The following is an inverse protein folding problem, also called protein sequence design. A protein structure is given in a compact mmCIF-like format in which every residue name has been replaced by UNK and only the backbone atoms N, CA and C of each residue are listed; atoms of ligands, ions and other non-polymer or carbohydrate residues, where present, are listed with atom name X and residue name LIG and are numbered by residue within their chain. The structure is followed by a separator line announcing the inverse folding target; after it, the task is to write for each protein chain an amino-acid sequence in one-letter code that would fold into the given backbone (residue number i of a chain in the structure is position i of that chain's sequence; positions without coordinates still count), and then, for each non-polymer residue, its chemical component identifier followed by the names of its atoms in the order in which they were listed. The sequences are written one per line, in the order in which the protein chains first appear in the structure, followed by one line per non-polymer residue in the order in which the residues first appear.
data_IF_667812675686
#
_entry.id   IF_667812675686
#
_cell.length_a   1.000
_cell.length_b   1.000
_cell.length_c   1.000
_cell.angle_alpha   90.00
_cell.angle_beta   90.00
_cell.angle_gamma   90.00
#
_symmetry.space_group_name_H-M   'P 1'
#
loop_
_entity.id
_entity.type
_entity.pdbx_description
1 polymer ?
#
# COMPACT_ATOMS: atom_id res chain seq x y z
N UNK A 1 16.62 -58.59 -56.68
CA UNK A 1 15.93 -57.28 -56.28
C UNK A 1 14.28 -57.67 -56.49
N UNK A 2 13.94 -56.87 -55.18
CA UNK A 2 12.87 -55.86 -54.52
C UNK A 2 12.83 -56.29 -53.10
N UNK A 3 12.66 -54.83 -52.45
CA UNK A 3 12.75 -54.60 -51.17
C UNK A 3 10.93 -54.41 -51.01
N UNK A 4 10.80 -55.26 -49.61
CA UNK A 4 9.13 -54.95 -49.49
C UNK A 4 9.52 -54.41 -47.93
N UNK A 5 9.52 -53.04 -47.92
CA UNK A 5 9.63 -52.26 -46.55
C UNK A 5 9.02 -52.28 -45.35
N UNK A 6 9.18 -52.73 -44.23
CA UNK A 6 8.38 -53.04 -42.87
C UNK A 6 8.16 -51.32 -42.64
N UNK A 7 7.09 -51.22 -42.79
CA UNK A 7 6.82 -49.72 -42.10
C UNK A 7 6.47 -50.10 -40.41
N UNK A 8 7.92 -49.67 -39.62
CA UNK A 8 7.96 -49.48 -38.34
C UNK A 8 7.02 -48.41 -37.77
N UNK A 9 5.91 -48.99 -37.52
CA UNK A 9 4.89 -47.17 -37.09
C UNK A 9 5.20 -47.22 -35.78
N UNK A 10 6.28 -46.08 -35.81
CA UNK A 10 7.16 -45.30 -34.34
C UNK A 10 5.74 -44.55 -34.06
N UNK A 11 4.50 -44.96 -33.07
CA UNK A 11 3.77 -43.89 -32.41
C UNK A 11 4.51 -43.33 -31.84
N UNK A 12 5.34 -42.01 -32.52
CA UNK A 12 6.22 -40.94 -31.64
C UNK A 12 4.62 -40.03 -30.29
N UNK A 13 4.66 -40.94 -29.61
CA UNK A 13 3.65 -40.27 -28.66
C UNK A 13 4.56 -38.84 -27.97
N UNK A 14 4.27 -37.94 -28.81
CA UNK A 14 4.37 -36.65 -28.79
C UNK A 14 3.91 -36.40 -27.23
N UNK A 15 4.46 -36.56 -25.99
CA UNK A 15 4.50 -36.09 -24.49
C UNK A 15 4.06 -34.33 -24.99
N UNK A 16 2.85 -34.18 -25.84
CA UNK A 16 2.15 -32.70 -24.89
C UNK A 16 2.55 -32.82 -23.51
N UNK A 17 2.93 -32.26 -23.49
CA UNK A 17 3.10 -31.52 -21.86
C UNK A 17 2.37 -30.35 -22.48
N UNK A 18 1.08 -30.68 -21.99
CA UNK A 18 -0.14 -30.25 -21.97
C UNK A 18 0.19 -29.12 -20.63
N UNK A 19 1.03 -27.75 -20.92
CA UNK A 19 1.29 -26.54 -20.18
C UNK A 19 0.22 -26.78 -18.82
N UNK A 20 0.83 -27.25 -17.66
CA UNK A 20 -0.12 -27.13 -16.72
C UNK A 20 -0.04 -25.55 -16.29
N UNK A 21 -1.62 -25.27 -16.66
CA UNK A 21 -1.90 -24.32 -15.77
C UNK A 21 -2.18 -24.04 -14.60
N UNK A 22 -0.65 -23.26 -14.00
CA UNK A 22 -0.81 -23.09 -12.65
C UNK A 22 -1.81 -22.02 -11.81
N UNK A 23 -2.76 -22.71 -11.42
CA UNK A 23 -3.85 -21.73 -11.05
C UNK A 23 -3.09 -20.44 -9.99
N UNK A 24 -2.61 -19.35 -10.87
CA UNK A 24 -2.37 -18.25 -10.13
C UNK A 24 -2.67 -17.78 -8.42
N UNK A 25 -2.28 -18.08 -7.62
CA UNK A 25 -2.09 -17.94 -6.22
C UNK A 25 -3.12 -16.69 -6.24
N UNK A 26 -4.45 -16.74 -6.03
CA UNK A 26 -5.16 -15.17 -5.68
C UNK A 26 -5.24 -14.67 -5.01
N UNK A 27 -4.47 -13.96 -4.45
CA UNK A 27 -4.44 -13.06 -2.75
C UNK A 27 -6.11 -12.52 -3.33
N UNK A 28 -6.87 -12.68 -1.90
CA UNK A 28 -8.19 -11.73 -1.43
C UNK A 28 -7.72 -10.92 -0.25
N UNK A 29 -8.32 -10.08 0.18
CA UNK A 29 -8.46 -9.09 1.50
C UNK A 29 -9.53 -10.59 2.28
N UNK A 30 -8.92 -11.09 3.47
CA UNK A 30 -9.29 -11.90 4.43
C UNK A 30 -10.51 -10.71 5.67
N UNK A 31 -9.93 -9.51 5.65
CA UNK A 31 -10.49 -8.49 6.09
C UNK A 31 -9.88 -6.96 5.50
N UNK A 32 -10.93 -5.60 5.47
CA UNK A 32 -10.69 -4.70 5.01
C UNK A 32 -11.11 -3.92 6.10
N UNK A 33 -10.54 -2.21 6.39
CA UNK A 33 -10.65 -1.99 7.79
C UNK A 33 -11.96 -0.88 7.11
N UNK A 34 -12.77 -0.20 7.85
CA UNK A 34 -13.30 1.09 7.62
C UNK A 34 -11.90 2.18 7.35
N UNK A 35 -12.55 3.22 6.90
CA UNK A 35 -11.41 4.42 6.72
C UNK A 35 -11.28 5.06 7.94
N UNK A 36 -9.93 5.01 8.61
CA UNK A 36 -9.60 5.80 9.56
C UNK A 36 -10.78 7.16 10.09
N UNK A 37 -11.18 7.01 10.98
CA UNK A 37 -11.99 8.39 11.45
C UNK A 37 -11.14 9.55 12.24
N UNK A 38 -11.80 10.61 11.83
CA UNK A 38 -11.57 11.89 12.58
C UNK A 38 -10.18 12.05 12.00
N UNK A 39 -9.32 11.89 11.38
CA UNK A 39 -7.69 11.88 10.91
C UNK A 39 -8.05 13.58 10.73
N UNK A 40 -7.05 14.44 10.80
CA UNK A 40 -6.48 15.60 10.41
C UNK A 40 -5.40 15.78 9.36
N UNK A 41 -5.19 16.75 8.91
CA UNK A 41 -3.81 17.03 8.18
C UNK A 41 -3.15 17.90 8.52
N UNK A 42 -2.33 18.35 9.53
CA UNK A 42 -1.22 19.46 9.82
C UNK A 42 -0.33 19.60 9.11
N UNK A 43 -0.35 21.48 8.44
CA UNK A 43 1.14 21.39 8.12
C UNK A 43 1.57 22.72 8.50
N UNK A 44 2.99 22.94 8.58
CA UNK A 44 3.50 24.26 9.12
C UNK A 44 3.07 25.23 7.72
N UNK A 45 3.01 25.90 7.89
CA UNK A 45 2.89 27.29 6.84
C UNK A 45 4.38 28.21 7.08
N UNK A 46 4.96 27.70 5.64
CA UNK A 46 6.09 28.34 5.80
C UNK A 46 6.58 29.93 5.95
N UNK A 47 5.41 30.83 5.40
CA UNK A 47 5.40 32.17 5.98
C UNK A 47 5.56 32.62 7.03
N UNK A 48 4.80 31.76 7.97
CA UNK A 48 4.82 32.27 9.48
C UNK A 48 5.05 31.29 10.56
N UNK A 49 5.33 29.93 9.87
CA UNK A 49 5.63 29.22 10.87
C UNK A 49 4.72 28.34 11.82
N UNK A 50 3.44 28.93 11.63
CA UNK A 50 2.26 28.46 12.40
C UNK A 50 1.72 27.41 11.96
N UNK A 51 1.22 26.37 12.31
CA UNK A 51 0.70 25.16 11.96
C UNK A 51 -0.91 25.54 11.47
N UNK A 52 -1.51 24.89 10.85
CA UNK A 52 -2.88 24.89 10.00
C UNK A 52 -3.50 23.78 9.40
N UNK A 53 -4.74 23.25 10.64
CA UNK A 53 -5.50 22.20 9.64
C UNK A 53 -5.85 23.02 8.13
N UNK A 54 -5.38 22.03 7.36
CA UNK A 54 -5.82 22.48 6.19
C UNK A 54 -7.14 21.89 5.72
N UNK A 55 -7.28 20.76 6.37
CA UNK A 55 -8.84 19.86 6.16
C UNK A 55 -8.49 19.00 4.57
N UNK A 56 -7.07 19.26 4.35
CA UNK A 56 -6.85 18.09 3.14
C UNK A 56 -6.64 16.68 3.94
N UNK A 57 -7.66 15.94 4.23
CA UNK A 57 -7.37 14.32 4.45
C UNK A 57 -8.06 13.80 3.45
N UNK A 58 -6.86 12.44 3.09
CA UNK A 58 -7.28 11.40 2.08
C UNK A 58 -8.92 10.65 2.69
N UNK A 59 -9.66 10.78 2.17
CA UNK A 59 -10.92 9.95 2.32
C UNK A 59 -10.60 8.89 2.17
N UNK A 60 -9.60 8.15 2.21
CA UNK A 60 -9.18 6.48 1.99
C UNK A 60 -7.67 6.13 2.55
N UNK A 61 -7.80 5.58 3.80
CA UNK A 61 -6.68 5.63 4.67
C UNK A 61 -7.24 3.68 5.50
N UNK A 62 -7.09 2.92 5.10
CA UNK A 62 -7.55 1.38 5.32
C UNK A 62 -6.25 0.41 5.69
N UNK A 63 -6.64 -0.52 6.52
CA UNK A 63 -5.93 -2.08 6.82
C UNK A 63 -6.59 -2.99 6.64
N UNK A 64 -5.73 -3.93 5.79
CA UNK A 64 -6.15 -5.34 5.25
C UNK A 64 -5.41 -6.40 5.73
N UNK A 65 -5.87 -7.28 5.85
CA UNK A 65 -5.21 -8.66 6.10
C UNK A 65 -5.69 -9.37 5.30
N UNK A 66 -4.45 -10.77 5.17
CA UNK A 66 -4.98 -11.25 3.96
C UNK A 66 -3.98 -12.83 3.54
N UNK A 67 -3.79 -13.75 3.40
CA UNK A 67 -2.81 -14.75 3.22
C UNK A 67 -2.03 -15.63 1.67
N UNK A 68 -1.38 -15.18 1.99
CA UNK A 68 -0.20 -15.58 0.75
C UNK A 68 0.95 -16.37 1.03
N UNK A 69 0.87 -17.75 0.18
CA UNK A 69 1.62 -18.95 0.50
C UNK A 69 2.10 -19.23 1.95
N UNK A 70 0.51 -19.78 2.60
CA UNK A 70 0.47 -20.14 3.98
C UNK A 70 0.88 -19.07 4.48
N UNK A 71 1.33 -17.64 4.60
CA UNK A 71 1.67 -16.82 5.51
C UNK A 71 0.57 -15.45 5.70
N UNK A 72 0.71 -15.08 6.49
CA UNK A 72 -0.53 -13.65 7.12
C UNK A 72 0.58 -12.89 6.72
N UNK A 73 -0.33 -12.23 6.06
CA UNK A 73 0.25 -10.64 5.84
C UNK A 73 -0.68 -9.25 6.28
N UNK A 74 -0.28 -8.19 6.44
CA UNK A 74 -1.15 -6.93 6.76
C UNK A 74 -0.98 -5.89 5.45
N UNK A 75 -1.96 -5.23 5.02
CA UNK A 75 -1.47 -4.04 4.39
C UNK A 75 -2.03 -2.70 4.72
N UNK A 76 -1.56 -1.38 4.98
CA UNK A 76 -1.95 -0.29 4.66
C UNK A 76 -2.38 0.41 3.33
N UNK A 77 -3.64 0.86 2.97
CA UNK A 77 -4.09 0.61 1.72
C UNK A 77 -4.42 2.16 1.85
N UNK A 78 -3.78 2.72 0.81
CA UNK A 78 -4.49 4.78 0.64
C UNK A 78 -4.61 5.15 -0.39
N UNK A 79 -5.11 6.00 -0.49
CA UNK A 79 -5.40 7.15 -1.60
C UNK A 79 -4.28 7.98 -2.23
N UNK A 80 -3.90 8.00 -3.11
CA UNK A 80 -3.32 9.11 -3.94
C UNK A 80 -4.21 9.67 -5.13
N UNK A 81 -4.47 10.97 -4.15
CA UNK A 81 -4.75 11.66 -5.79
C UNK A 81 -3.81 12.61 -6.36
N UNK A 82 -3.71 12.58 -7.69
CA UNK A 82 -2.75 13.54 -8.58
C UNK A 82 -3.77 14.06 -9.36
N UNK A 83 -2.71 14.33 -10.68
CA UNK A 83 -3.81 15.05 -11.50
C UNK A 83 -2.72 15.80 -12.74
N UNK A 84 -2.95 16.01 -13.80
CA UNK A 84 -2.18 16.91 -14.52
C UNK A 84 -3.23 17.95 -15.56
N UNK A 85 -2.51 18.95 -15.96
CA UNK A 85 -3.24 19.80 -16.97
C UNK A 85 -3.58 19.21 -18.06
N UNK A 86 -4.61 18.98 -18.63
CA UNK A 86 -4.88 19.00 -20.30
C UNK A 86 -4.33 19.78 -21.37
N UNK A 87 -4.15 21.03 -21.10
CA UNK A 87 -3.09 22.11 -21.46
C UNK A 87 -1.87 22.14 -20.36
N UNK A 88 -1.52 21.70 -20.15
CA UNK A 88 -0.45 21.88 -19.55
C UNK A 88 0.69 23.64 -19.67
N UNK A 89 0.82 23.62 -20.95
CA UNK A 89 1.57 24.88 -21.14
C UNK A 89 1.12 26.23 -20.48
N UNK A 90 -0.29 26.11 -20.76
CA UNK A 90 -1.16 27.22 -19.63
C UNK A 90 -1.73 26.89 -18.26
N UNK A 91 -1.64 26.05 -18.06
CA UNK A 91 -2.13 25.38 -17.00
C UNK A 91 -3.56 25.31 -17.03
N UNK A 92 -4.29 25.18 -18.09
CA UNK A 92 -5.97 24.80 -17.79
C UNK A 92 -6.53 23.11 -17.97
N UNK A 93 -7.95 23.14 -17.10
CA UNK A 93 -8.63 21.96 -17.46
C UNK A 93 -7.64 21.17 -16.25
N UNK A 94 -7.30 21.35 -15.27
CA UNK A 94 -6.90 19.84 -14.43
C UNK A 94 -7.60 18.62 -14.01
N UNK A 95 -7.04 17.43 -14.54
CA UNK A 95 -7.88 16.27 -14.68
C UNK A 95 -7.00 15.60 -13.63
N UNK A 96 -8.08 15.31 -12.39
CA UNK A 96 -7.45 14.43 -11.53
C UNK A 96 -7.87 13.21 -11.91
N UNK A 97 -6.77 12.01 -11.06
CA UNK A 97 -6.42 10.77 -11.62
C UNK A 97 -6.11 10.30 -9.93
N UNK A 98 -6.84 9.14 -9.64
CA UNK A 98 -6.93 8.45 -8.65
C UNK A 98 -6.04 7.54 -8.63
N UNK A 99 -5.06 7.33 -7.40
CA UNK A 99 -4.51 5.69 -7.26
C UNK A 99 -4.92 5.26 -6.15
N UNK A 100 -4.27 3.77 -5.46
CA UNK A 100 -5.07 3.15 -4.53
C UNK A 100 -3.21 2.78 -4.51
N UNK A 101 -2.32 3.09 -3.42
CA UNK A 101 -1.34 2.69 -2.74
C UNK A 101 -1.34 1.78 -1.74
N UNK A 102 -0.58 0.91 -1.59
CA UNK A 102 -0.19 0.16 -0.68
C UNK A 102 0.72 -0.27 -0.23
N UNK A 103 1.55 -0.76 0.79
CA UNK A 103 2.95 -1.57 1.66
C UNK A 103 2.12 -1.98 2.62
N UNK A 104 2.72 -3.48 2.63
CA UNK A 104 2.59 -4.58 2.73
C UNK A 104 3.66 -5.38 4.14
N UNK A 105 3.46 -5.94 5.14
CA UNK A 105 3.47 -6.05 6.04
C UNK A 105 3.55 -7.60 6.44
N UNK A 106 4.65 -8.12 6.90
CA UNK A 106 5.14 -9.45 7.42
C UNK A 106 4.02 -9.82 8.35
N UNK A 107 3.62 -10.15 9.29
CA UNK A 107 2.99 -10.35 10.69
C UNK A 107 3.96 -9.98 11.76
N UNK A 108 5.69 -10.15 12.08
CA UNK A 108 6.73 -9.53 12.60
C UNK A 108 6.63 -7.89 12.64
N UNK A 109 6.74 -7.89 11.21
CA UNK A 109 7.03 -6.39 11.34
C UNK A 109 5.54 -5.55 11.35
N UNK A 110 4.17 -5.79 11.00
CA UNK A 110 3.06 -5.36 11.97
C UNK A 110 3.06 -5.60 13.28
N UNK A 111 3.25 -6.23 13.92
CA UNK A 111 3.59 -6.40 15.49
C UNK A 111 4.55 -5.92 15.90
N UNK A 112 6.02 -5.89 15.64
CA UNK A 112 7.11 -4.74 16.05
C UNK A 112 6.42 -3.24 15.70
N UNK A 113 6.05 -2.79 14.71
CA UNK A 113 4.97 -1.46 14.84
C UNK A 113 4.17 -1.10 15.83
N UNK A 114 3.14 -2.20 15.67
CA UNK A 114 2.16 -2.30 17.36
C UNK A 114 2.68 -1.81 18.76
N UNK A 115 3.79 -2.27 18.32
CA UNK A 115 4.66 -2.99 20.09
C UNK A 115 5.41 -1.06 20.41
N UNK A 116 5.81 -0.91 19.34
CA UNK A 116 6.52 0.92 19.20
C UNK A 116 5.16 1.84 19.45
N UNK A 117 4.25 1.45 18.92
CA UNK A 117 3.30 2.72 18.69
C UNK A 117 2.83 2.43 20.48
N UNK A 118 2.19 1.04 21.08
CA UNK A 118 2.13 1.03 22.08
C UNK A 118 2.94 1.57 23.80
N UNK A 119 4.21 2.11 23.16
CA UNK A 119 4.96 2.50 24.14
C UNK A 119 4.69 4.35 24.28
N UNK A 120 4.16 4.70 22.96
CA UNK A 120 3.62 6.65 23.01
C UNK A 120 4.92 7.30 23.70
N UNK A 121 5.79 6.97 22.56
CA UNK A 121 7.47 7.54 23.44
C UNK A 121 7.56 9.04 22.30
N UNK A 122 6.50 9.06 21.47
CA UNK A 122 6.49 10.77 20.71
C UNK A 122 7.85 10.47 19.96
N UNK A 123 8.23 9.15 20.12
CA UNK A 123 10.03 9.03 18.60
C UNK A 123 9.25 8.51 17.51
N UNK A 124 9.92 8.87 16.83
CA UNK A 124 9.49 8.94 15.25
C UNK A 124 10.35 7.58 15.21
N UNK A 125 9.45 7.17 14.13
CA UNK A 125 9.14 5.02 13.75
C UNK A 125 9.42 5.30 12.49
N UNK A 126 10.50 4.95 11.83
CA UNK A 126 10.49 5.10 10.43
C UNK A 126 10.19 3.86 10.23
N UNK A 127 8.90 3.31 9.42
CA UNK A 127 8.55 2.12 8.53
C UNK A 127 9.02 1.72 7.15
N UNK A 128 9.90 0.54 6.88
CA UNK A 128 10.13 1.02 5.49
C UNK A 128 10.11 -0.18 5.06
N UNK A 129 9.05 -0.65 3.88
CA UNK A 129 8.67 -2.49 3.49
C UNK A 129 9.07 -2.44 2.08
N UNK A 130 9.71 -3.45 1.51
CA UNK A 130 10.16 -4.04 0.41
C UNK A 130 8.89 -4.27 -0.35
N UNK A 131 7.71 -4.56 0.05
CA UNK A 131 6.56 -4.85 -0.54
C UNK A 131 5.34 -3.96 -0.47
N UNK A 132 5.59 -2.77 -1.34
CA UNK A 132 4.76 -1.68 -1.62
C UNK A 132 4.46 -1.54 -3.63
N UNK A 133 3.09 -0.82 -3.78
CA UNK A 133 3.13 -0.36 -5.05
C UNK A 133 1.71 0.36 -5.24
N UNK A 134 1.63 0.63 -6.07
CA UNK A 134 0.64 1.26 -6.74
C UNK A 134 -0.64 0.69 -7.81
N UNK A 135 -2.19 1.07 -7.78
CA UNK A 135 -2.55 0.65 -8.54
C UNK A 135 -3.24 1.96 -9.13
N UNK A 136 -3.48 2.44 -10.65
CA UNK A 136 -4.16 3.95 -10.96
C UNK A 136 -5.55 3.22 -11.36
N UNK A 137 -6.39 4.39 -10.79
CA UNK A 137 -7.52 4.37 -11.12
C UNK A 137 -7.71 4.99 -12.56
N UNK A 138 -8.98 4.75 -13.13
CA UNK A 138 -9.59 5.40 -15.01
C UNK A 138 -9.95 6.51 -14.08
N UNK A 139 -10.52 7.11 -14.65
CA UNK A 139 -10.95 8.52 -14.83
C UNK A 139 -12.34 8.66 -13.87
N UNK A 140 -12.35 9.26 -12.92
CA UNK A 140 -13.52 9.50 -12.15
C UNK A 140 -13.87 8.17 -10.64
N UNK A 141 -13.06 6.84 -11.38
CA UNK A 141 -12.99 6.07 -10.21
C UNK A 141 -12.89 6.52 -8.62
N UNK A 142 -13.44 6.36 -7.64
CA UNK A 142 -12.89 6.01 -5.98
C UNK A 142 -11.97 4.79 -5.52
N UNK A 143 -11.59 5.20 -4.92
CA UNK A 143 -10.46 4.43 -4.50
C UNK A 143 -10.96 3.19 -3.93
N UNK A 144 -12.29 3.16 -3.33
CA UNK A 144 -13.04 1.88 -2.59
C UNK A 144 -12.97 0.91 -3.84
N UNK A 145 -13.31 1.63 -5.08
CA UNK A 145 -13.80 0.89 -6.27
C UNK A 145 -12.80 0.30 -7.20
N UNK A 146 -11.33 0.32 -6.58
CA UNK A 146 -10.16 0.32 -6.95
C UNK A 146 -10.07 -0.96 -6.38
N UNK A 147 -10.40 -1.50 -5.14
CA UNK A 147 -9.82 -3.03 -4.12
C UNK A 147 -10.55 -3.98 -5.30
N UNK A 148 -10.02 -4.35 -6.18
CA UNK A 148 -10.20 -5.32 -7.39
C UNK A 148 -8.92 -6.70 -7.68
N UNK A 149 -9.46 -7.12 -8.36
CA UNK A 149 -8.76 -8.70 -8.73
C UNK A 149 -7.00 -7.68 -9.24
N UNK A 150 -7.20 -6.79 -9.93
CA UNK A 150 -5.89 -5.66 -10.40
C UNK A 150 -4.61 -5.58 -9.10
N UNK A 151 -5.27 -4.73 -8.13
CA UNK A 151 -4.78 -4.87 -6.72
C UNK A 151 -4.15 -5.85 -6.68
N UNK A 152 -5.09 -7.28 -6.22
CA UNK A 152 -4.46 -8.30 -5.39
C UNK A 152 -3.42 -8.87 -6.45
N UNK A 153 -3.03 -8.58 -7.78
CA UNK A 153 -2.60 -9.23 -8.26
C UNK A 153 -1.07 -8.25 -8.31
N UNK A 154 -1.19 -7.20 -8.40
CA UNK A 154 -0.06 -6.09 -8.12
C UNK A 154 0.82 -6.22 -6.53
N UNK A 155 -0.38 -6.54 -5.63
CA UNK A 155 0.11 -7.48 -4.29
C UNK A 155 1.02 -8.39 -4.55
N UNK A 156 0.43 -9.69 -5.32
CA UNK A 156 1.34 -10.98 -5.58
C UNK A 156 2.46 -11.10 -5.72
N UNK A 157 2.61 -9.66 -7.02
CA UNK A 157 3.78 -9.54 -7.79
C UNK A 157 4.61 -9.23 -7.04
N UNK A 158 4.23 -7.90 -6.90
CA UNK A 158 5.68 -7.46 -5.37
C UNK A 158 5.99 -8.51 -4.42
N UNK A 159 5.50 -9.34 -4.10
CA UNK A 159 5.34 -10.12 -2.92
C UNK A 159 6.39 -12.04 -3.54
N UNK A 160 5.86 -11.92 -5.00
CA UNK A 160 7.07 -12.59 -5.64
C UNK A 160 8.16 -12.15 -5.61
N UNK A 161 8.44 -10.60 -6.56
CA UNK A 161 9.87 -10.59 -6.35
C UNK A 161 10.62 -9.59 -5.26
N UNK A 162 9.83 -9.95 -3.63
CA UNK A 162 10.39 -8.61 -2.62
C UNK A 162 11.77 -8.50 -2.71
N UNK A 163 12.33 -7.45 -3.20
CA UNK A 163 13.42 -6.98 -3.19
C UNK A 163 13.88 -5.96 -2.64
N UNK A 164 14.71 -5.46 -1.20
CA UNK A 164 14.97 -4.02 -0.65
C UNK A 164 15.98 -3.61 -1.39
N UNK A 165 14.89 -2.16 -1.91
CA UNK A 165 15.85 -0.85 -2.83
C UNK A 165 15.35 0.19 -1.97
N UNK A 166 16.27 1.03 -3.09
CA UNK A 166 15.93 2.95 -2.43
C UNK A 166 14.63 3.59 -3.26
N UNK A 167 13.88 2.72 -3.64
CA UNK A 167 12.57 2.81 -4.12
C UNK A 167 11.32 2.64 -3.68
N UNK A 168 11.82 2.34 -2.11
CA UNK A 168 10.94 1.09 -1.27
C UNK A 168 10.30 2.71 -0.77
N UNK A 169 8.70 2.19 -0.29
CA UNK A 169 7.70 3.65 0.54
C UNK A 169 8.45 3.48 2.00
N UNK A 170 8.47 4.61 2.64
CA UNK A 170 8.98 4.70 3.85
C UNK A 170 7.99 5.59 4.12
N UNK A 171 7.70 5.73 5.60
CA UNK A 171 6.80 6.76 6.06
C UNK A 171 7.35 6.50 7.46
N UNK A 172 7.27 7.36 8.36
CA UNK A 172 7.59 7.94 9.83
C UNK A 172 5.67 8.00 10.45
N UNK A 173 6.14 7.39 11.63
CA UNK A 173 5.12 7.28 12.16
C UNK A 173 5.33 7.41 13.84
N UNK A 174 4.58 8.17 14.53
CA UNK A 174 5.26 8.13 16.12
C UNK A 174 3.05 8.19 16.77
N UNK A 175 3.36 7.54 18.27
CA UNK A 175 2.48 7.55 19.36
C UNK A 175 3.16 8.19 20.45
N UNK A 176 1.81 9.61 20.98
CA UNK A 176 2.22 10.24 22.28
C UNK A 176 1.56 10.47 23.00
N UNK A 177 1.23 11.07 24.17
CA UNK A 177 0.29 11.72 24.79
C UNK A 177 0.50 13.20 24.35
N UNK A 178 -0.83 14.43 23.94
CA UNK A 178 -0.04 15.22 24.06
C UNK A 178 -1.52 15.75 25.17
N UNK A 179 -1.79 17.01 25.74
CA UNK A 179 -3.01 17.69 26.62
C UNK A 179 -3.95 16.51 26.92
N UNK A 180 -2.96 15.57 27.90
CA UNK A 180 -3.84 14.51 28.15
C UNK A 180 -4.28 13.73 27.16
N UNK A 181 -4.16 13.74 25.95
CA UNK A 181 -4.48 12.75 24.47
C UNK A 181 -4.20 11.75 24.10
N UNK A 182 -4.06 10.51 24.11
CA UNK A 182 -3.22 9.85 23.10
C UNK A 182 -3.52 9.85 22.06
N UNK A 183 -2.74 9.79 20.97
CA UNK A 183 -2.53 10.15 19.53
C UNK A 183 -1.58 9.76 19.09
N UNK A 184 -1.62 9.33 17.50
CA UNK A 184 -0.85 8.75 16.52
C UNK A 184 -0.77 9.86 15.36
N UNK A 185 0.64 10.00 14.93
CA UNK A 185 0.76 10.81 14.19
C UNK A 185 1.74 10.15 13.09
N UNK A 186 1.21 10.38 11.88
CA UNK A 186 1.92 9.30 10.45
C UNK A 186 1.91 10.74 8.93
N UNK A 187 2.91 9.78 8.24
CA UNK A 187 3.28 10.54 6.76
C UNK A 187 2.57 9.22 5.93
N UNK A 188 1.82 9.72 4.94
CA UNK A 188 2.01 8.78 3.94
C UNK A 188 3.17 7.84 3.65
N UNK A 189 3.32 6.97 2.93
CA UNK A 189 4.37 6.20 2.55
C UNK A 189 5.47 7.42 1.11
N UNK A 190 6.04 7.02 1.52
CA UNK A 190 6.87 8.28 0.34
C UNK A 190 8.47 7.38 -0.31
N UNK A 191 8.55 7.61 -1.63
CA UNK A 191 9.69 6.88 -1.63
C UNK A 191 10.97 7.01 -0.73
N UNK A 192 11.54 6.11 -0.65
CA UNK A 192 12.74 6.10 0.22
C UNK A 192 14.27 7.15 0.28
N UNK A 193 14.10 7.41 -1.29
CA UNK A 193 14.98 8.64 -1.71
C UNK A 193 14.63 10.10 -0.98
N UNK A 194 13.22 10.50 -0.69
CA UNK A 194 12.78 11.18 -0.13
C UNK A 194 12.90 11.35 1.35
N UNK A 195 13.86 11.32 2.06
CA UNK A 195 14.66 11.41 3.61
C UNK A 195 14.06 11.95 4.07
N UNK A 196 13.22 12.97 3.84
CA UNK A 196 12.87 14.27 4.60
C UNK A 196 11.71 14.00 5.59
N UNK A 197 11.23 12.46 5.36
CA UNK A 197 10.13 12.28 6.11
C UNK A 197 10.24 11.84 7.78
N UNK A 198 10.80 12.85 7.82
CA UNK A 198 10.67 13.71 9.87
C UNK A 198 9.17 13.99 9.68
N UNK A 199 8.25 14.02 11.24
CA UNK A 199 7.14 14.53 11.43
C UNK A 199 7.09 15.84 11.89
N UNK A 200 7.70 16.83 10.57
CA UNK A 200 8.70 18.31 10.70
C UNK A 200 7.71 18.78 10.42
N UNK A 201 7.34 19.05 8.90
CA UNK A 201 6.77 19.97 8.45
C UNK A 201 5.22 19.74 7.96
N UNK A 202 4.48 18.90 7.90
CA UNK A 202 3.81 18.35 7.61
C UNK A 202 3.21 16.73 8.14
N UNK A 203 1.75 16.26 8.76
CA UNK A 203 1.45 14.90 9.37
C UNK A 203 0.11 15.11 9.28
N UNK A 204 -0.53 13.89 9.53
CA UNK A 204 -1.79 13.16 9.83
C UNK A 204 -1.21 13.07 11.21
N UNK A 205 -2.82 13.35 11.37
CA UNK A 205 -2.78 12.71 13.25
C UNK A 205 -4.46 12.40 13.79
N UNK A 206 -4.41 11.77 14.27
CA UNK A 206 -5.71 11.13 14.90
C UNK A 206 -5.18 10.48 16.01
N UNK A 207 -6.74 9.96 17.06
CA UNK A 207 -6.81 9.43 18.18
C UNK A 207 -6.36 8.01 18.32
N UNK A 208 -5.22 7.98 18.91
CA UNK A 208 -4.54 6.53 19.23
C UNK A 208 -5.49 5.30 18.99
N UNK A 209 -6.93 5.53 19.55
CA UNK A 209 -7.65 4.72 19.62
C UNK A 209 -8.35 4.04 18.30
N UNK A 210 -8.74 4.93 17.42
CA UNK A 210 -9.54 5.17 16.66
C UNK A 210 -8.12 4.47 15.45
N UNK A 211 -7.21 5.03 15.66
CA UNK A 211 -5.99 4.63 14.75
C UNK A 211 -6.17 2.54 15.02
N UNK A 212 -5.87 2.09 16.29
CA UNK A 212 -5.42 0.79 16.59
C UNK A 212 -6.74 0.34 16.53
N UNK A 213 -7.68 0.61 16.49
CA UNK A 213 -9.10 -0.21 16.00
C UNK A 213 -8.95 -0.39 14.70
N UNK A 214 -8.31 0.46 13.74
CA UNK A 214 -8.55 0.01 12.13
C UNK A 214 -7.76 -0.72 12.07
N UNK A 215 -6.67 -1.17 13.14
CA UNK A 215 -5.81 -1.95 12.72
C UNK A 215 -5.77 -3.44 12.91
N UNK A 216 -6.42 -3.31 14.28
CA UNK A 216 -7.38 -4.88 15.05
C UNK A 216 -8.75 -4.89 14.53
N UNK A 217 -8.30 -5.53 12.77
CA UNK A 217 -9.31 -5.79 12.17
C UNK A 217 -9.69 -7.41 13.06
N UNK A 218 -10.94 -6.71 13.60
CA UNK A 218 -11.89 -8.22 13.93
C UNK A 218 -12.74 -8.72 12.78
#
# INVERSE_FOLDING_TARGET
MKFITIILLSVLTFDLKAQKREDVTTIKFDSLSTNLPGVKRWIQLPSTGKWSDDGKVPAFIRWATFQFNNQKYYALIYEEISGYYKYPTIQRDWITVSSVDYAVFTASEYQNLLEKLSKKSGKNILVRTANNGSVAGHLGMKANEMITDELYQSISEVLKQSRMSKTNKVFAINSQVIDGKDIVRFLRPVDGTYTSGLLKNDYYEVSYSDFINTMHMQ
#
